data_IF_731195832461
#
_entry.id   IF_731195832461
#
_cell.length_a   1.000
_cell.length_b   1.000
_cell.length_c   1.000
_cell.angle_alpha   90.00
_cell.angle_beta   90.00
_cell.angle_gamma   90.00
#
_symmetry.space_group_name_H-M   'P 1'
#
loop_
_entity.id
_entity.type
_entity.pdbx_description
1 polymer ?
#
# COMPACT_ATOMS: atom_id res chain seq x y z
N UNK A 1 -2.97 27.06 -37.45
CA UNK A 1 -3.52 28.34 -36.61
C UNK A 1 -4.12 27.95 -35.95
N UNK A 2 -4.24 28.22 -34.26
CA UNK A 2 -4.63 27.96 -33.52
C UNK A 2 -6.50 28.54 -33.20
N UNK A 3 -7.24 27.57 -33.14
CA UNK A 3 -8.33 28.06 -32.45
C UNK A 3 -8.77 28.30 -31.58
N UNK A 4 -8.93 30.46 -31.73
CA UNK A 4 -9.28 30.82 -30.46
C UNK A 4 -10.49 30.56 -29.53
N UNK A 5 -11.43 29.69 -29.77
CA UNK A 5 -12.60 29.50 -29.73
C UNK A 5 -12.44 27.71 -28.56
N UNK A 6 -10.91 27.20 -28.66
CA UNK A 6 -10.86 25.60 -28.04
C UNK A 6 -10.84 25.78 -26.92
N UNK A 7 -11.12 25.37 -26.18
CA UNK A 7 -11.17 25.11 -24.66
C UNK A 7 -10.75 23.97 -24.19
N UNK A 8 -9.85 23.81 -23.11
CA UNK A 8 -8.63 23.11 -22.42
C UNK A 8 -9.74 22.46 -20.64
N UNK A 9 -9.58 21.30 -20.74
CA UNK A 9 -9.98 20.72 -19.30
C UNK A 9 -9.01 19.64 -18.98
N UNK A 10 -8.63 19.89 -17.89
CA UNK A 10 -8.04 18.62 -16.94
C UNK A 10 -9.50 18.28 -16.24
N UNK A 11 -9.56 16.67 -15.73
CA UNK A 11 -10.19 16.19 -15.20
C UNK A 11 -9.57 14.98 -14.06
N UNK A 12 -9.23 15.35 -13.03
CA UNK A 12 -8.71 14.34 -12.18
C UNK A 12 -9.77 13.13 -11.69
N UNK A 13 -8.98 12.45 -11.34
CA UNK A 13 -9.95 11.52 -11.01
C UNK A 13 -9.14 10.13 -9.98
N UNK A 14 -10.52 9.87 -9.29
CA UNK A 14 -9.86 9.17 -7.81
C UNK A 14 -10.87 7.66 -8.45
N UNK A 15 -10.24 6.98 -8.05
CA UNK A 15 -10.63 5.49 -8.00
C UNK A 15 -10.43 5.05 -6.91
N UNK A 16 -11.64 4.49 -6.07
CA UNK A 16 -11.34 3.73 -4.75
C UNK A 16 -10.99 2.51 -4.90
N UNK A 17 -10.43 1.31 -3.81
CA UNK A 17 -10.17 0.29 -3.44
C UNK A 17 -11.68 -0.22 -4.06
N UNK A 18 -11.33 -1.16 -4.52
CA UNK A 18 -12.54 -2.30 -5.22
C UNK A 18 -13.36 -1.31 -6.39
N UNK A 19 -12.57 -0.31 -7.12
CA UNK A 19 -13.03 0.31 -8.57
C UNK A 19 -12.94 -0.89 -9.45
N UNK A 20 -14.32 -0.93 -10.01
CA UNK A 20 -13.81 -2.64 -11.13
C UNK A 20 -12.76 -1.69 -12.21
N UNK A 21 -12.10 -2.82 -13.06
CA UNK A 21 -11.31 -2.60 -14.05
C UNK A 21 -11.48 -3.43 -15.58
N UNK A 22 -11.91 -2.64 -16.32
CA UNK A 22 -12.70 -3.09 -17.75
C UNK A 22 -11.63 -3.97 -18.66
N UNK A 23 -10.18 -3.44 -18.74
CA UNK A 23 -9.42 -3.54 -20.07
C UNK A 23 -8.73 -4.64 -18.68
N UNK A 24 -8.06 -4.44 -18.03
CA UNK A 24 -6.78 -5.24 -17.02
C UNK A 24 -7.95 -5.66 -16.23
N UNK A 25 -9.07 -6.35 -16.16
CA UNK A 25 -9.40 -7.29 -15.43
C UNK A 25 -9.87 -7.34 -14.09
N UNK A 26 -10.84 -7.46 -13.42
CA UNK A 26 -10.75 -7.65 -11.69
C UNK A 26 -11.42 -6.47 -11.13
N UNK A 27 -10.72 -5.36 -9.88
CA UNK A 27 -10.79 -4.77 -9.30
C UNK A 27 -9.36 -3.77 -8.82
N UNK A 28 -9.51 -2.26 -8.90
CA UNK A 28 -7.90 -2.02 -8.10
C UNK A 28 -8.20 -2.72 -6.76
N UNK A 29 -7.00 -2.95 -6.10
CA UNK A 29 -6.68 -3.05 -4.77
C UNK A 29 -6.46 -1.87 -3.87
N UNK A 30 -5.75 -1.27 -4.40
CA UNK A 30 -5.49 0.24 -3.77
C UNK A 30 -6.30 1.77 -4.06
N UNK A 31 -7.15 1.00 -5.10
CA UNK A 31 -7.24 2.39 -5.74
C UNK A 31 -6.72 2.93 -6.67
N UNK A 32 -6.79 4.18 -7.12
CA UNK A 32 -5.58 5.07 -8.12
C UNK A 32 -5.97 6.43 -8.25
N UNK A 33 -5.24 7.01 -8.46
CA UNK A 33 -5.21 8.55 -8.79
C UNK A 33 -4.80 8.80 -10.43
N UNK A 34 -5.33 9.45 -11.63
CA UNK A 34 -5.05 9.77 -12.65
C UNK A 34 -5.80 10.82 -13.09
N UNK A 35 -5.09 11.38 -14.10
CA UNK A 35 -5.68 12.25 -15.08
C UNK A 35 -5.91 12.30 -16.50
N UNK A 36 -6.98 12.97 -17.09
CA UNK A 36 -7.43 13.17 -18.03
C UNK A 36 -7.22 14.78 -18.86
N UNK A 37 -6.75 15.18 -20.13
CA UNK A 37 -6.98 16.38 -20.48
C UNK A 37 -7.65 16.03 -21.69
N UNK A 38 -8.71 17.31 -22.04
CA UNK A 38 -9.63 17.68 -23.68
C UNK A 38 -9.33 18.48 -23.86
N UNK A 39 -8.85 18.80 -25.32
CA UNK A 39 -8.99 20.01 -26.02
C UNK A 39 -10.43 20.41 -26.20
N UNK A 40 -11.21 20.00 -26.46
CA UNK A 40 -12.58 19.78 -27.09
C UNK A 40 -12.50 19.00 -28.16
N UNK A 41 -11.96 18.28 -28.68
CA UNK A 41 -11.44 17.63 -29.84
C UNK A 41 -10.93 16.07 -29.29
N UNK A 42 -10.06 16.17 -28.91
CA UNK A 42 -9.23 15.17 -28.13
C UNK A 42 -9.22 15.14 -26.64
N UNK A 43 -9.26 13.93 -26.24
CA UNK A 43 -9.23 13.52 -24.79
C UNK A 43 -8.29 12.89 -24.61
N UNK A 44 -7.30 12.63 -23.84
CA UNK A 44 -5.87 11.68 -23.53
C UNK A 44 -6.04 11.94 -21.90
N UNK A 45 -5.68 10.19 -21.38
CA UNK A 45 -5.68 9.79 -20.09
C UNK A 45 -4.09 9.80 -20.01
N UNK A 46 -3.58 9.93 -18.82
CA UNK A 46 -2.13 9.44 -18.10
C UNK A 46 -2.47 9.16 -16.89
N UNK A 47 -2.17 8.39 -16.34
CA UNK A 47 -1.82 7.86 -15.12
C UNK A 47 -0.47 6.73 -14.81
N UNK A 48 -0.12 6.32 -13.83
CA UNK A 48 1.30 6.10 -13.65
C UNK A 48 1.15 4.79 -12.90
N UNK A 49 1.55 3.34 -13.54
CA UNK A 49 1.63 1.80 -12.27
C UNK A 49 2.75 1.53 -12.97
N UNK A 50 2.51 0.66 -11.88
CA UNK A 50 4.03 -0.58 -12.47
C UNK A 50 4.05 -1.47 -13.71
N UNK A 51 5.00 -1.34 -14.54
CA UNK A 51 4.97 -2.08 -15.77
C UNK A 51 4.07 -3.38 -15.79
N UNK A 52 4.16 -4.45 -14.63
CA UNK A 52 3.59 -5.56 -14.57
C UNK A 52 2.48 -5.64 -13.73
N UNK A 53 1.22 -6.09 -13.90
CA UNK A 53 0.07 -5.76 -13.11
C UNK A 53 0.16 -6.31 -11.80
N UNK A 54 -0.24 -5.64 -10.70
CA UNK A 54 0.03 -6.34 -9.47
C UNK A 54 1.14 -6.10 -9.01
N UNK A 55 2.17 -5.51 -9.01
CA UNK A 55 3.58 -5.29 -8.39
C UNK A 55 3.34 -4.10 -7.66
N UNK A 56 3.75 -4.14 -6.62
CA UNK A 56 4.15 -2.95 -5.65
C UNK A 56 4.84 -1.89 -5.38
N UNK A 57 6.17 -2.06 -6.69
CA UNK A 57 7.77 -1.60 -6.64
C UNK A 57 8.34 -1.96 -8.24
N UNK A 58 9.00 -1.33 -9.50
CA UNK A 58 9.75 -1.74 -9.98
C UNK A 58 9.75 -0.72 -10.96
N UNK A 59 10.31 -1.08 -12.36
CA UNK A 59 10.16 0.00 -13.62
C UNK A 59 8.70 0.39 -13.50
N UNK A 60 8.28 1.69 -13.70
CA UNK A 60 6.75 2.09 -13.67
C UNK A 60 6.49 2.59 -15.22
N UNK A 61 5.44 2.38 -15.48
CA UNK A 61 5.15 2.88 -16.98
C UNK A 61 3.64 3.94 -16.77
N UNK A 62 3.67 4.96 -17.98
CA UNK A 62 2.34 6.14 -17.71
C UNK A 62 1.42 5.03 -18.63
N UNK A 63 0.36 4.69 -18.22
CA UNK A 63 -0.93 4.41 -19.07
C UNK A 63 -1.75 5.24 -19.69
N UNK A 64 -2.41 5.11 -20.82
CA UNK A 64 -2.61 6.55 -21.48
C UNK A 64 -4.68 5.73 -21.72
N UNK A 65 -5.14 4.87 -20.88
CA UNK A 65 -6.03 4.43 -21.16
C UNK A 65 -6.66 4.29 -19.77
N UNK A 66 -6.33 4.86 -18.55
CA UNK A 66 -7.07 4.60 -17.42
C UNK A 66 -8.36 5.10 -17.33
N UNK A 67 -9.04 5.91 -18.16
CA UNK A 67 -10.13 6.77 -18.18
C UNK A 67 -11.35 5.79 -19.28
N UNK A 68 -10.55 4.63 -19.67
CA UNK A 68 -11.37 3.52 -20.35
C UNK A 68 -11.17 2.24 -19.50
N UNK A 69 -10.46 2.17 -18.85
CA UNK A 69 -9.87 0.55 -18.15
C UNK A 69 -11.40 1.43 -16.35
N UNK A 70 -10.68 2.15 -16.01
CA UNK A 70 -11.46 1.94 -14.66
C UNK A 70 -13.20 2.34 -14.80
N UNK A 71 -13.83 1.75 -14.27
CA UNK A 71 -15.22 2.21 -14.49
C UNK A 71 -15.90 2.99 -13.54
N UNK A 72 -16.47 3.52 -13.24
CA UNK A 72 -17.01 4.78 -12.36
C UNK A 72 -16.24 5.07 -11.46
N UNK A 73 -15.33 5.45 -11.42
CA UNK A 73 -14.21 6.42 -10.15
C UNK A 73 -15.51 6.66 -9.46
N UNK A 74 -14.51 6.84 -8.08
CA UNK A 74 -15.24 7.14 -7.02
C UNK A 74 -15.46 9.05 -6.91
N UNK A 75 -14.46 9.30 -7.30
CA UNK A 75 -14.93 11.08 -7.23
C UNK A 75 -13.73 11.00 -8.63
N UNK A 76 -14.17 12.41 -9.49
CA UNK A 76 -13.57 13.21 -10.58
C UNK A 76 -13.96 14.83 -10.17
N UNK A 77 -12.79 15.54 -10.52
CA UNK A 77 -13.22 17.16 -11.22
C UNK A 77 -12.51 17.53 -12.18
N UNK A 78 -13.40 18.35 -13.24
CA UNK A 78 -13.37 19.08 -13.99
C UNK A 78 -12.89 20.20 -14.04
N UNK A 79 -11.60 20.77 -14.44
CA UNK A 79 -11.46 22.14 -14.33
C UNK A 79 -11.08 22.80 -15.75
N UNK A 80 -11.46 23.81 -16.03
CA UNK A 80 -11.19 24.60 -17.27
C UNK A 80 -10.07 25.43 -17.26
N UNK A 81 -9.02 24.95 -17.83
CA UNK A 81 -7.45 25.31 -17.50
C UNK A 81 -6.69 26.64 -19.28
N UNK A 82 -6.23 27.46 -19.20
CA UNK A 82 -5.68 27.61 -20.71
C UNK A 82 -4.68 26.42 -21.11
N UNK A 83 -4.68 26.94 -22.29
CA UNK A 83 -3.94 26.13 -22.94
C UNK A 83 -2.51 26.09 -22.89
N UNK A 84 -1.65 26.91 -22.03
CA UNK A 84 0.13 26.52 -21.53
C UNK A 84 -0.28 25.22 -20.65
N UNK A 85 -1.52 25.51 -19.59
CA UNK A 85 -1.40 24.54 -18.54
C UNK A 85 -1.65 23.21 -19.45
N UNK A 86 -2.53 23.00 -20.31
CA UNK A 86 -2.66 21.91 -21.14
C UNK A 86 -1.28 21.45 -22.12
N UNK A 87 -0.31 22.10 -22.17
CA UNK A 87 0.67 21.51 -22.91
C UNK A 87 1.36 21.21 -21.87
N UNK A 88 1.80 22.07 -20.67
CA UNK A 88 2.38 21.34 -19.70
C UNK A 88 1.79 20.11 -18.79
N UNK A 89 1.02 19.77 -18.76
CA UNK A 89 0.15 18.56 -18.29
C UNK A 89 -0.04 17.40 -19.31
N UNK A 90 -0.22 17.71 -20.64
CA UNK A 90 0.45 16.70 -21.96
C UNK A 90 1.77 16.29 -22.47
N UNK A 91 2.83 17.24 -21.98
CA UNK A 91 4.35 16.94 -22.30
C UNK A 91 4.71 16.29 -21.11
N UNK A 92 4.42 16.69 -19.26
CA UNK A 92 4.57 15.70 -18.33
C UNK A 92 4.06 14.08 -18.51
N UNK A 93 2.53 13.87 -19.08
CA UNK A 93 2.13 12.83 -19.18
C UNK A 93 2.81 12.23 -20.24
N UNK A 94 3.46 12.72 -21.64
CA UNK A 94 4.12 11.95 -22.59
C UNK A 94 5.52 11.40 -22.32
N UNK A 95 6.10 12.54 -21.17
CA UNK A 95 7.62 12.42 -21.05
C UNK A 95 8.25 12.59 -19.65
N UNK A 96 7.15 12.33 -18.22
CA UNK A 96 7.40 12.75 -16.73
C UNK A 96 9.05 12.58 -16.50
N UNK A 97 9.95 11.92 -17.04
CA UNK A 97 11.22 11.78 -16.73
C UNK A 97 12.46 12.95 -17.42
N UNK A 98 11.91 13.60 -18.37
CA UNK A 98 12.30 14.64 -18.87
C UNK A 98 12.40 15.88 -17.60
N UNK A 99 10.84 15.83 -17.17
CA UNK A 99 10.59 16.78 -16.14
C UNK A 99 11.01 16.47 -14.48
N UNK A 100 11.92 15.40 -14.02
CA UNK A 100 12.51 15.08 -13.09
C UNK A 100 11.58 13.85 -12.04
N UNK A 101 10.57 13.36 -12.95
CA UNK A 101 9.73 12.43 -12.37
C UNK A 101 10.47 11.30 -12.15
N UNK A 102 10.27 10.29 -11.11
CA UNK A 102 11.42 9.18 -11.09
C UNK A 102 10.45 7.95 -11.78
N UNK A 103 11.06 7.48 -12.72
CA UNK A 103 10.11 6.22 -13.22
C UNK A 103 10.53 4.74 -12.70
N UNK A 104 10.63 4.77 -11.27
CA UNK A 104 10.61 3.31 -10.78
C UNK A 104 9.34 3.92 -9.87
N UNK A 105 8.39 2.85 -10.16
CA UNK A 105 6.88 3.04 -9.18
C UNK A 105 7.15 2.20 -7.88
N UNK A 106 6.35 2.52 -6.91
CA UNK A 106 6.64 2.48 -5.62
C UNK A 106 5.49 2.63 -4.77
N UNK A 107 4.08 2.22 -4.77
CA UNK A 107 3.24 2.29 -4.01
C UNK A 107 3.19 3.01 -2.45
N UNK A 108 4.51 3.52 -2.11
CA UNK A 108 4.00 4.31 -0.96
C UNK A 108 4.93 5.38 -0.95
N UNK A 109 6.21 5.03 -2.18
CA UNK A 109 6.70 6.61 -1.89
C UNK A 109 6.88 7.13 -3.48
N UNK A 110 6.46 6.60 -4.44
CA UNK A 110 6.13 6.97 -5.79
C UNK A 110 5.45 6.28 -6.64
N UNK A 111 4.13 6.76 -6.49
CA UNK A 111 3.26 5.98 -6.61
C UNK A 111 2.44 6.71 -7.97
N UNK A 112 0.96 6.31 -8.69
CA UNK A 112 -0.26 7.22 -9.46
C UNK A 112 -0.35 8.57 -8.95
N UNK A 113 -0.47 8.42 -7.38
CA UNK A 113 -0.92 9.62 -6.81
C UNK A 113 0.71 10.86 -6.76
N UNK A 114 1.23 10.57 -6.89
CA UNK A 114 3.30 11.65 -6.89
C UNK A 114 3.33 11.82 -8.53
N UNK A 115 2.40 10.82 -9.07
CA UNK A 115 2.96 11.19 -10.56
C UNK A 115 1.92 12.24 -11.09
N UNK A 116 0.54 11.86 -10.41
CA UNK A 116 -0.64 12.91 -10.68
C UNK A 116 -0.30 14.42 -10.21
N UNK A 117 0.16 14.42 -9.27
CA UNK A 117 0.69 16.19 -8.27
C UNK A 117 1.49 16.44 -9.10
N UNK A 118 2.69 15.49 -9.64
CA UNK A 118 4.14 15.92 -10.28
C UNK A 118 3.14 16.66 -11.60
N UNK A 119 2.41 16.25 -12.39
CA UNK A 119 1.81 16.94 -13.40
C UNK A 119 0.61 17.90 -13.55
N UNK A 120 0.39 17.90 -11.95
CA UNK A 120 -0.66 19.08 -11.37
C UNK A 120 0.44 20.40 -11.42
N UNK A 121 1.35 20.26 -10.07
CA UNK A 121 2.48 20.81 -10.01
C UNK A 121 3.05 21.80 -10.86
N UNK A 122 3.41 20.63 -11.92
CA UNK A 122 4.01 21.35 -13.33
C UNK A 122 3.30 22.09 -14.19
N UNK A 123 2.22 22.14 -14.26
CA UNK A 123 0.66 22.72 -14.72
C UNK A 123 0.97 23.96 -14.20
N UNK A 124 1.37 24.58 -13.09
CA UNK A 124 0.76 25.14 -12.10
C UNK A 124 -0.91 25.22 -11.44
N UNK A 125 -0.85 23.84 -11.17
CA UNK A 125 -2.44 23.63 -10.45
C UNK A 125 -2.07 23.11 -8.83
N UNK A 126 -2.13 23.89 -8.24
CA UNK A 126 -1.33 24.08 -6.76
C UNK A 126 -2.85 23.97 -5.74
N UNK A 127 -3.20 22.80 -4.89
CA UNK A 127 -3.43 22.80 -3.82
C UNK A 127 -3.81 23.93 -2.60
N UNK A 128 -4.69 24.46 -2.02
CA UNK A 128 -4.35 24.89 -0.70
C UNK A 128 -4.19 24.30 0.58
N UNK A 129 -3.43 24.40 1.00
CA UNK A 129 -3.44 23.70 2.52
C UNK A 129 -4.46 24.22 3.23
N UNK A 130 -4.76 23.44 4.74
CA UNK A 130 -5.85 23.85 5.88
C UNK A 130 -5.99 25.37 5.96
N UNK A 131 -4.78 25.76 5.73
CA UNK A 131 -4.93 27.32 6.11
C UNK A 131 -4.58 28.80 4.73
N UNK A 132 -5.10 27.97 4.00
CA UNK A 132 -5.96 28.53 2.58
C UNK A 132 -4.49 28.94 1.95
N UNK A 133 -3.34 28.81 2.40
CA UNK A 133 -1.90 28.92 1.60
C UNK A 133 -1.91 28.09 0.03
N UNK A 134 -1.32 28.64 -0.90
CA UNK A 134 -0.96 27.33 -2.03
C UNK A 134 0.63 27.12 -1.60
N UNK A 135 0.04 25.56 -1.73
CA UNK A 135 1.09 24.53 -1.27
C UNK A 135 1.37 24.07 -2.84
N UNK A 136 2.79 24.52 -3.38
CA UNK A 136 3.27 23.91 -4.33
C UNK A 136 4.31 22.46 -4.49
N UNK A 137 4.32 22.29 -3.09
CA UNK A 137 5.57 20.61 -3.13
C UNK A 137 4.35 20.01 -2.27
N UNK A 138 3.06 19.58 -2.96
CA UNK A 138 2.31 18.70 -2.30
C UNK A 138 2.74 17.51 -3.18
N UNK A 139 2.88 16.45 -2.53
CA UNK A 139 2.96 15.38 -3.88
C UNK A 139 1.69 14.42 -3.80
N UNK A 140 1.42 14.71 -3.02
CA UNK A 140 -0.30 13.76 -2.32
C UNK A 140 -0.53 13.25 -1.05
N UNK A 141 -1.54 12.78 -1.13
CA UNK A 141 -1.65 11.50 0.02
C UNK A 141 -1.58 9.76 -0.30
N UNK A 142 -0.83 9.06 1.13
CA UNK A 142 -0.43 7.79 0.33
C UNK A 142 -1.84 7.43 -0.20
N UNK A 143 -3.18 7.46 -0.20
CA UNK A 143 -4.34 6.93 -0.32
C UNK A 143 -5.08 7.25 -1.19
N UNK A 144 -5.48 7.15 -2.56
CA UNK A 144 -6.44 7.42 -3.30
C UNK A 144 -7.61 8.36 -2.69
N UNK A 145 -8.40 7.73 -2.04
CA UNK A 145 -9.47 8.40 -1.42
C UNK A 145 -9.45 9.81 -0.77
N UNK A 146 -7.64 9.98 -0.34
CA UNK A 146 -7.84 10.91 0.77
C UNK A 146 -7.65 11.97 0.11
N UNK A 147 -6.74 12.44 -0.91
CA UNK A 147 -6.48 12.83 -2.24
C UNK A 147 -7.99 13.87 -3.03
N UNK A 148 -9.31 13.36 -2.37
CA UNK A 148 -10.43 14.47 -2.84
C UNK A 148 -10.40 15.77 -2.43
N UNK A 149 -10.15 16.09 -0.88
CA UNK A 149 -10.17 17.09 -0.30
C UNK A 149 -9.16 18.16 -0.60
N UNK A 150 -7.76 17.47 -0.96
CA UNK A 150 -6.72 18.22 -1.93
C UNK A 150 -7.01 18.66 -3.27
N UNK A 151 -7.55 17.84 -4.24
CA UNK A 151 -8.12 18.20 -5.24
C UNK A 151 -8.90 19.19 -5.60
N UNK A 152 -10.29 19.05 -4.46
CA UNK A 152 -11.11 20.11 -4.62
C UNK A 152 -10.25 21.41 -4.01
N UNK A 153 -9.32 21.45 -2.80
CA UNK A 153 -8.84 22.53 -2.94
C UNK A 153 -8.14 23.17 -4.00
N UNK A 154 -7.88 22.97 -4.94
CA UNK A 154 -7.26 23.56 -6.09
C UNK A 154 -8.09 24.58 -6.93
N UNK A 155 -7.27 25.70 -6.68
CA UNK A 155 -8.46 26.98 -7.51
C UNK A 155 -8.76 26.53 -8.64
N UNK A 156 -9.97 26.93 -9.17
CA UNK A 156 -9.67 26.80 -10.88
C UNK A 156 -9.39 27.94 -11.26
N UNK A 157 -8.76 27.54 -12.28
CA UNK A 157 -7.78 28.27 -13.38
C UNK A 157 -8.55 29.85 -14.13
N UNK A 158 -9.84 28.99 -13.96
CA UNK A 158 -11.49 30.10 -14.82
C UNK A 158 -11.95 29.51 -13.84
N UNK A 159 -12.04 30.84 -12.99
CA UNK A 159 -12.96 31.10 -11.61
C UNK A 159 -14.48 31.11 -12.51
N UNK A 160 -15.64 29.90 -12.57
CA UNK A 160 -16.81 30.47 -12.86
C UNK A 160 -17.23 29.74 -13.82
N UNK A 161 -16.55 29.02 -14.49
CA UNK A 161 -16.65 28.76 -15.91
C UNK A 161 -17.83 27.38 -15.91
N UNK A 162 -18.39 27.00 -16.64
CA UNK A 162 -19.62 25.57 -16.91
C UNK A 162 -19.18 24.46 -17.24
N UNK A 163 -17.64 24.50 -17.74
CA UNK A 163 -16.79 23.52 -17.62
C UNK A 163 -16.51 23.14 -16.61
N UNK A 164 -16.45 23.76 -14.90
CA UNK A 164 -15.53 23.04 -14.06
C UNK A 164 -17.10 22.38 -13.31
N UNK A 165 -16.92 21.04 -13.12
CA UNK A 165 -17.32 19.80 -12.67
C UNK A 165 -17.06 19.44 -11.42
N UNK A 166 -17.67 18.63 -11.09
CA UNK A 166 -17.26 17.47 -9.45
C UNK A 166 -18.29 16.45 -9.99
N UNK A 167 -17.81 15.17 -9.63
CA UNK A 167 -18.93 13.93 -9.49
C UNK A 167 -18.38 13.28 -8.92
N UNK A 168 -19.26 12.37 -8.24
CA UNK A 168 -19.52 11.49 -7.22
C UNK A 168 -19.89 9.88 -7.71
N UNK A 169 -19.44 8.91 -7.85
CA UNK A 169 -20.19 7.55 -7.98
C UNK A 169 -20.60 7.09 -6.77
N UNK A 170 -21.25 6.28 -6.33
CA UNK A 170 -21.08 5.25 -5.19
C UNK A 170 -20.11 4.57 -5.17
N UNK A 171 -19.87 4.64 -3.49
CA UNK A 171 -18.76 3.47 -2.94
C UNK A 171 -18.56 2.41 -3.98
N UNK A 172 -17.73 1.79 -4.94
CA UNK A 172 -17.98 -0.13 -4.88
C UNK A 172 -18.06 -0.31 -3.85
N UNK A 173 -19.19 -2.00 -4.45
CA UNK A 173 -19.56 -3.07 -3.98
C UNK A 173 -18.32 -3.37 -3.46
N UNK A 174 -17.95 -3.96 -1.88
CA UNK A 174 -16.35 -4.42 -1.83
C UNK A 174 -17.40 -5.35 -1.03
N UNK A 175 -17.29 -6.59 -2.20
CA UNK A 175 -18.38 -8.03 -1.89
C UNK A 175 -17.98 -8.66 -0.56
N UNK A 176 -18.23 -8.71 0.76
CA UNK A 176 -18.12 -9.22 2.13
C UNK A 176 -18.58 -10.83 1.74
N UNK A 177 -17.93 -11.55 0.79
CA UNK A 177 -18.33 -13.10 0.26
C UNK A 177 -17.10 -14.04 0.73
N UNK A 178 -16.24 -13.55 1.59
CA UNK A 178 -15.12 -14.64 2.30
C UNK A 178 -15.05 -14.84 3.48
N UNK A 179 -15.95 -14.45 4.27
CA UNK A 179 -16.58 -15.03 5.82
C UNK A 179 -17.65 -15.93 6.16
N UNK A 180 -18.14 -16.55 5.26
CA UNK A 180 -18.91 -17.70 4.99
C UNK A 180 -18.39 -18.90 4.53
N UNK A 181 -16.88 -19.53 4.92
CA UNK A 181 -16.65 -20.82 4.75
C UNK A 181 -16.09 -21.46 6.26
N UNK A 182 -16.10 -20.58 7.14
CA UNK A 182 -15.59 -20.96 8.60
C UNK A 182 -16.15 -20.56 9.68
N UNK A 183 -17.99 -20.57 9.85
CA UNK A 183 -18.87 -20.90 10.31
C UNK A 183 -19.74 -21.40 9.90
N UNK A 184 -20.11 -22.42 9.72
CA UNK A 184 -21.59 -22.96 9.92
C UNK A 184 -20.90 -24.50 10.62
N UNK A 185 -20.83 -24.82 11.51
CA UNK A 185 -21.55 -25.40 12.45
C UNK A 185 -22.80 -26.24 12.21
N UNK A 186 -22.89 -27.20 11.79
CA UNK A 186 -24.15 -27.66 11.19
C UNK A 186 -24.57 -28.71 12.54
N UNK A 187 -25.33 -28.41 13.32
CA UNK A 187 -25.48 -29.41 14.57
C UNK A 187 -26.71 -30.39 14.40
N UNK A 188 -26.12 -31.92 14.28
CA UNK A 188 -26.71 -33.32 14.39
C UNK A 188 -27.27 -33.65 13.06
N UNK A 189 -27.11 -35.14 13.12
CA UNK A 189 -27.53 -36.54 12.75
C UNK A 189 -27.61 -37.03 11.51
N UNK A 190 -26.60 -37.81 11.70
CA UNK A 190 -26.79 -39.82 11.13
C UNK A 190 -26.12 -39.78 9.89
N UNK A 191 -25.45 -40.41 9.24
CA UNK A 191 -25.24 -41.45 8.53
C UNK A 191 -24.34 -41.71 7.52
N UNK A 192 -22.72 -42.68 8.59
CA UNK A 192 -22.19 -43.42 7.83
C UNK A 192 -20.92 -42.61 7.08
N UNK A 193 -19.58 -42.38 7.99
CA UNK A 193 -18.27 -43.09 7.98
C UNK A 193 -18.08 -44.05 7.60
N UNK A 194 -16.89 -45.12 7.06
CA UNK A 194 -15.35 -44.30 6.84
C UNK A 194 -15.16 -43.86 5.20
N UNK A 195 -14.18 -44.00 4.27
CA UNK A 195 -12.77 -43.70 4.33
C UNK A 195 -11.79 -42.55 3.47
N UNK A 196 -10.88 -41.54 3.51
CA UNK A 196 -9.26 -41.88 3.80
C UNK A 196 -8.95 -40.57 4.50
N UNK A 197 -8.45 -40.95 5.65
CA UNK A 197 -7.53 -40.02 5.84
C UNK A 197 -6.48 -39.45 5.11
N UNK A 198 -5.73 -38.55 4.99
CA UNK A 198 -4.54 -37.82 5.46
C UNK A 198 -4.52 -36.23 6.13
N UNK A 199 -5.03 -36.32 7.12
CA UNK A 199 -4.69 -34.95 8.29
C UNK A 199 -3.45 -35.58 9.09
N UNK A 200 -2.32 -35.01 8.67
CA UNK A 200 -1.10 -35.04 8.89
C UNK A 200 -1.31 -34.03 10.35
N UNK A 201 -0.87 -33.47 11.48
CA UNK A 201 -0.86 -32.67 12.06
C UNK A 201 0.18 -31.44 11.53
N UNK A 202 -0.93 -30.59 11.11
CA UNK A 202 0.26 -29.18 10.52
C UNK A 202 1.07 -28.82 12.01
N UNK A 203 2.48 -28.09 11.63
CA UNK A 203 3.30 -27.91 12.30
C UNK A 203 2.80 -26.88 13.25
N UNK A 204 3.17 -26.97 14.80
CA UNK A 204 3.29 -25.42 15.16
C UNK A 204 3.11 -24.55 15.01
N UNK A 205 2.37 -23.43 14.57
CA UNK A 205 2.66 -22.08 13.62
C UNK A 205 3.23 -21.09 15.17
N UNK A 206 4.18 -20.12 14.37
CA UNK A 206 5.15 -19.62 15.32
C UNK A 206 4.11 -18.23 15.55
N UNK A 207 4.15 -18.21 17.17
CA UNK A 207 3.67 -17.07 18.24
C UNK A 207 3.90 -15.99 17.32
N UNK A 208 4.71 -15.89 17.27
CA UNK A 208 5.24 -14.28 16.49
C UNK A 208 4.65 -14.23 15.30
N UNK A 209 4.32 -15.28 13.87
CA UNK A 209 3.71 -15.04 12.49
C UNK A 209 1.98 -14.52 13.26
N UNK A 210 1.57 -15.14 14.63
CA UNK A 210 0.17 -14.93 14.49
C UNK A 210 0.26 -13.79 15.39
N UNK A 211 1.41 -13.36 16.19
CA UNK A 211 1.02 -11.83 16.63
C UNK A 211 1.19 -10.53 15.29
N UNK A 212 2.24 -10.93 14.67
CA UNK A 212 2.47 -10.15 13.03
C UNK A 212 1.40 -10.10 12.75
N UNK A 213 0.66 -11.02 12.13
CA UNK A 213 -0.32 -11.41 12.07
C UNK A 213 -1.49 -9.68 12.43
N UNK A 214 -1.61 -10.78 13.59
CA UNK A 214 -2.73 -9.32 14.42
C UNK A 214 -2.18 -8.20 14.22
N UNK A 215 -1.15 -7.64 14.60
CA UNK A 215 -1.18 -6.28 14.30
C UNK A 215 -0.88 -5.65 12.85
N UNK A 216 -0.71 -6.33 12.10
CA UNK A 216 -0.83 -6.05 10.30
C UNK A 216 -2.14 -5.27 10.59
N UNK A 217 -3.19 -6.52 10.84
CA UNK A 217 -4.54 -6.59 10.88
C UNK A 217 -4.77 -4.92 11.56
N UNK A 218 -4.53 -4.62 12.58
CA UNK A 218 -4.63 -3.51 13.35
C UNK A 218 -4.00 -2.52 12.28
N UNK A 219 -2.73 -2.75 11.84
CA UNK A 219 -2.32 -1.33 11.22
C UNK A 219 -3.08 -1.10 9.89
N UNK A 220 -3.76 -2.48 9.09
CA UNK A 220 -4.46 -2.29 8.12
C UNK A 220 -5.68 -1.43 8.47
N UNK A 221 -6.45 -1.66 9.59
CA UNK A 221 -7.62 -1.23 9.88
C UNK A 221 -7.33 0.29 10.39
N UNK A 222 -6.35 0.80 11.21
CA UNK A 222 -6.04 2.44 11.18
C UNK A 222 -5.60 2.92 9.61
N UNK A 223 -5.14 2.08 8.81
CA UNK A 223 -4.96 2.38 7.51
C UNK A 223 -6.49 2.43 6.59
N UNK A 224 -7.55 2.09 7.16
CA UNK A 224 -8.83 1.70 6.66
C UNK A 224 -9.20 1.22 5.44
N UNK A 225 -8.18 0.06 5.66
CA UNK A 225 -8.46 -1.34 4.70
C UNK A 225 -8.28 -2.62 4.92
N UNK A 226 -8.82 -3.28 4.28
CA UNK A 226 -9.16 -4.96 4.28
C UNK A 226 -7.73 -5.73 4.51
N UNK A 227 -7.34 -6.83 5.01
CA UNK A 227 -6.32 -7.43 5.05
C UNK A 227 -5.86 -8.70 3.93
N UNK A 228 -5.11 -7.71 2.92
CA UNK A 228 -5.06 -8.84 1.74
C UNK A 228 -3.37 -9.63 1.56
N UNK A 229 -3.15 -10.22 0.71
CA UNK A 229 -1.90 -10.75 0.19
C UNK A 229 -0.53 -10.09 0.90
N UNK A 230 -0.55 -8.88 0.75
CA UNK A 230 0.36 -7.68 0.48
C UNK A 230 0.61 -7.73 2.44
N UNK A 231 -0.88 -7.71 2.93
CA UNK A 231 -0.64 -7.51 4.38
C UNK A 231 -0.36 -9.04 4.68
N UNK A 232 -0.07 -10.19 4.48
CA UNK A 232 0.45 -11.35 4.23
C UNK A 232 1.85 -11.49 4.47
N UNK A 233 2.55 -10.39 3.34
CA UNK A 233 4.14 -10.47 3.21
C UNK A 233 4.63 -9.82 4.41
N UNK A 234 3.95 -8.72 4.67
CA UNK A 234 4.31 -8.13 5.78
C UNK A 234 4.20 -8.56 7.05
N UNK A 235 3.16 -9.22 7.48
CA UNK A 235 2.82 -9.98 8.69
C UNK A 235 4.24 -10.94 8.57
N UNK A 236 4.27 -11.88 7.57
CA UNK A 236 5.86 -12.75 7.39
C UNK A 236 7.05 -11.97 7.54
N UNK A 237 7.04 -10.66 7.20
CA UNK A 237 8.48 -10.19 7.19
C UNK A 237 8.90 -9.31 8.44
N UNK A 238 7.44 -8.96 9.28
CA UNK A 238 7.55 -8.16 10.35
C UNK A 238 7.54 -9.67 11.46
N UNK A 239 7.01 -10.86 11.74
CA UNK A 239 7.68 -12.00 12.33
C UNK A 239 9.28 -12.30 12.34
N UNK A 240 9.41 -12.43 10.74
CA UNK A 240 10.61 -12.58 10.66
C UNK A 240 12.03 -12.06 11.26
N UNK A 241 11.78 -10.58 10.77
CA UNK A 241 12.74 -9.46 11.38
C UNK A 241 12.37 -9.33 13.02
N UNK A 242 11.28 -9.85 13.77
CA UNK A 242 11.23 -9.54 14.75
C UNK A 242 12.23 -10.62 15.88
N UNK A 243 12.09 -12.10 15.74
CA UNK A 243 12.78 -13.02 15.95
C UNK A 243 13.91 -12.81 15.31
N UNK A 244 15.20 -12.61 14.20
CA UNK A 244 15.89 -12.31 14.06
C UNK A 244 16.64 -10.86 14.93
N UNK A 245 16.08 -9.78 15.65
CA UNK A 245 16.24 -9.11 16.06
C UNK A 245 16.35 -9.34 17.42
N UNK A 246 15.90 -10.44 17.40
CA UNK A 246 15.52 -11.14 19.50
C UNK A 246 14.46 -10.63 20.09
N UNK A 247 13.48 -10.00 19.52
CA UNK A 247 12.10 -9.79 20.07
C UNK A 247 11.59 -11.42 20.32
N UNK A 248 11.41 -11.57 21.23
CA UNK A 248 10.17 -12.72 21.80
C UNK A 248 8.91 -12.69 22.10
N UNK A 249 8.07 -11.31 21.30
CA UNK A 249 6.78 -11.66 20.79
C UNK A 249 6.71 -9.48 20.15
N UNK A 250 5.47 -9.47 19.41
CA UNK A 250 5.44 -8.53 18.79
C UNK A 250 3.63 -8.19 19.29
N UNK A 251 3.70 -6.74 19.74
CA UNK A 251 2.49 -5.71 20.35
C UNK A 251 2.26 -5.08 19.17
N UNK A 252 3.20 -4.20 18.35
CA UNK A 252 2.59 -3.33 17.73
C UNK A 252 3.55 -3.71 16.03
N UNK A 253 2.86 -3.38 14.75
CA UNK A 253 3.39 -2.94 13.59
C UNK A 253 2.73 -1.77 13.09
N UNK A 254 4.03 -0.50 13.23
CA UNK A 254 3.78 0.43 12.35
C UNK A 254 4.71 0.35 11.29
N UNK A 255 3.78 2.16 10.97
CA UNK A 255 4.73 2.27 9.36
C UNK A 255 5.43 3.64 9.61
N UNK A 256 6.29 4.26 9.41
CA UNK A 256 7.18 5.26 9.75
C UNK A 256 6.08 6.56 9.40
N UNK A 257 6.38 7.69 10.64
CA UNK A 257 5.59 9.26 10.02
C UNK A 257 6.39 9.66 9.19
N UNK A 258 5.99 10.61 8.96
CA UNK A 258 6.88 11.76 7.16
C UNK A 258 7.91 12.76 8.82
N UNK A 259 8.47 12.80 8.40
CA UNK A 259 9.98 13.51 9.21
C UNK A 259 11.04 14.24 7.97
N UNK A 260 12.08 14.70 8.62
CA UNK A 260 13.23 15.42 7.79
C UNK A 260 13.93 14.16 7.08
N UNK A 261 14.15 13.38 7.14
CA UNK A 261 14.98 12.36 6.10
C UNK A 261 14.41 11.08 5.83
N UNK A 262 12.97 10.55 6.24
CA UNK A 262 12.10 9.53 6.57
C UNK A 262 10.66 10.08 6.06
N UNK A 263 10.36 9.38 5.18
CA UNK A 263 9.12 9.87 4.23
C UNK A 263 7.89 8.50 5.12
N UNK A 264 6.59 9.36 5.37
CA UNK A 264 5.95 8.50 6.19
C UNK A 264 5.59 7.21 5.12
N UNK A 265 5.59 5.73 5.82
CA UNK A 265 5.32 4.75 5.08
C UNK A 265 6.40 3.86 4.44
N UNK A 266 7.84 4.71 4.71
CA UNK A 266 8.99 4.35 4.20
C UNK A 266 9.71 3.11 4.99
N UNK A 267 9.66 2.89 6.02
CA UNK A 267 9.98 1.69 7.67
C UNK A 267 8.65 1.13 7.63
N UNK A 268 9.05 0.00 8.30
CA UNK A 268 7.96 -1.02 8.83
C UNK A 268 9.08 -1.32 10.41
N UNK A 269 8.29 -0.68 11.28
CA UNK A 269 8.62 -0.99 12.84
C UNK A 269 7.61 -2.13 13.51
N UNK A 270 8.90 -3.14 13.70
CA UNK A 270 8.14 -3.87 14.69
C UNK A 270 8.37 -3.91 16.03
N UNK A 271 7.26 -4.02 17.36
CA UNK A 271 7.43 -3.75 18.54
C UNK A 271 7.03 -3.89 19.05
N UNK A 272 8.04 -4.37 20.46
CA UNK A 272 7.49 -5.40 22.31
C UNK A 272 7.47 -3.95 23.19
N UNK A 273 6.47 -4.13 23.77
CA UNK A 273 6.33 -2.95 24.81
C UNK A 273 4.78 -2.19 23.55
N UNK A 274 4.52 -1.12 25.00
CA UNK A 274 4.11 -0.38 24.75
C UNK A 274 4.24 1.06 23.36
N UNK A 275 3.21 1.65 22.68
CA UNK A 275 4.60 2.47 21.78
C UNK A 275 5.07 4.21 22.85
N UNK A 276 4.00 4.45 23.76
CA UNK A 276 4.58 5.57 24.51
C UNK A 276 5.65 5.14 25.92
N UNK A 277 5.95 3.50 26.05
CA UNK A 277 7.08 3.57 26.77
C UNK A 277 8.54 3.34 26.73
N UNK A 278 9.18 4.21 27.10
CA UNK A 278 10.58 4.29 26.47
C UNK A 278 11.33 3.29 26.26
N UNK A 279 11.25 2.54 27.20
CA UNK A 279 11.58 0.75 27.49
C UNK A 279 11.38 -0.36 26.51
N UNK A 280 10.17 0.35 25.69
CA UNK A 280 9.94 -0.31 24.36
C UNK A 280 11.20 -1.33 23.56
N UNK A 281 11.09 -2.32 22.98
CA UNK A 281 12.05 -3.24 22.14
C UNK A 281 11.67 -2.52 20.58
N UNK A 282 12.16 -2.40 19.43
CA UNK A 282 12.29 -1.99 18.07
C UNK A 282 12.99 -2.50 17.26
N UNK A 283 12.63 -3.11 16.03
CA UNK A 283 12.99 -3.57 14.73
C UNK A 283 12.50 -2.56 13.97
N UNK A 284 12.95 -2.47 12.78
CA UNK A 284 12.29 -2.03 11.67
C UNK A 284 13.18 -2.49 10.06
N UNK A 285 12.88 -2.39 9.06
CA UNK A 285 13.05 -2.93 7.69
C UNK A 285 12.24 -1.70 7.05
N UNK A 286 13.07 -1.62 5.11
CA UNK A 286 11.72 -0.97 4.68
C UNK A 286 11.08 -1.56 4.31
N UNK A 287 9.77 -0.69 4.39
CA UNK A 287 8.41 -1.41 3.46
C UNK A 287 8.80 -2.31 2.58
N UNK A 288 9.69 -1.56 1.23
CA UNK A 288 9.79 -2.17 0.54
C UNK A 288 10.43 -3.79 0.54
N UNK A 289 11.23 -3.42 1.36
CA UNK A 289 11.81 -5.33 1.65
C UNK A 289 10.88 -6.33 1.97
N UNK A 290 10.09 -5.50 3.01
CA UNK A 290 9.05 -7.02 3.72
C UNK A 290 8.14 -7.60 2.48
N UNK A 291 8.02 -6.27 1.42
CA UNK A 291 6.75 -6.95 0.79
C UNK A 291 7.65 -7.25 -1.02
N UNK A 292 8.64 -7.52 -0.39
CA UNK A 292 9.20 -8.21 -2.16
C UNK A 292 9.51 -9.42 -1.89
N UNK A 293 9.30 -10.19 -0.51
CA UNK A 293 10.38 -11.52 -0.34
C UNK A 293 8.38 -12.36 -0.66
N UNK A 294 8.33 -13.15 -1.22
CA UNK A 294 6.76 -14.21 -0.94
C UNK A 294 6.76 -14.56 0.66
N UNK A 295 6.03 -15.09 0.98
CA UNK A 295 5.18 -15.54 2.35
C UNK A 295 5.71 -16.72 2.40
N UNK A 296 6.30 -17.66 1.62
CA UNK A 296 6.06 -18.95 1.58
C UNK A 296 7.55 -19.11 1.98
N UNK A 297 8.72 -18.36 1.43
CA UNK A 297 10.35 -17.93 1.35
C UNK A 297 10.51 -17.12 2.50
N UNK A 298 9.68 -16.30 2.93
CA UNK A 298 9.74 -16.15 4.12
C UNK A 298 9.52 -16.68 5.75
N UNK A 299 8.38 -17.72 5.14
CA UNK A 299 8.27 -18.31 6.44
C UNK A 299 9.08 -19.40 6.42
N UNK A 300 10.21 -19.97 5.13
CA UNK A 300 10.59 -21.50 5.63
C UNK A 300 12.48 -20.65 6.07
N UNK A 301 12.37 -19.22 5.49
CA UNK A 301 13.65 -18.71 6.20
C UNK A 301 13.16 -18.40 7.94
N UNK A 302 12.27 -17.99 8.87
CA UNK A 302 11.32 -18.37 10.06
C UNK A 302 11.61 -19.79 10.48
N UNK A 303 11.61 -20.48 9.78
CA UNK A 303 11.70 -21.53 10.42
C UNK A 303 13.15 -22.19 10.57
N UNK A 304 13.41 -21.94 9.65
CA UNK A 304 15.08 -22.19 9.39
C UNK A 304 15.88 -21.63 10.92
N UNK A 305 15.24 -20.42 11.32
CA UNK A 305 15.71 -19.27 12.26
C UNK A 305 15.59 -19.79 13.78
N UNK A 306 14.37 -20.57 13.62
CA UNK A 306 13.72 -21.40 14.96
C UNK A 306 14.80 -22.38 15.15
N UNK A 307 14.90 -23.53 14.23
CA UNK A 307 15.89 -24.62 14.83
C UNK A 307 17.03 -24.22 15.02
N UNK A 308 17.76 -23.67 14.53
CA UNK A 308 18.91 -22.80 14.58
C UNK A 308 19.40 -23.01 16.09
N UNK A 309 18.19 -21.94 16.52
CA UNK A 309 18.05 -20.95 17.64
C UNK A 309 17.94 -22.21 19.14
N UNK A 310 17.39 -23.16 18.55
CA UNK A 310 16.79 -24.30 19.35
C UNK A 310 17.70 -25.09 19.31
N UNK A 311 18.62 -25.92 18.71
CA UNK A 311 20.19 -26.30 18.62
C UNK A 311 21.05 -25.01 19.70
N UNK A 312 20.85 -24.56 19.40
CA UNK A 312 22.33 -23.58 19.91
C UNK A 312 22.21 -23.67 21.68
N UNK A 313 20.68 -23.60 21.93
CA UNK A 313 20.20 -23.63 23.18
C UNK A 313 20.37 -24.68 24.20
N UNK A 314 20.17 -26.42 23.59
CA UNK A 314 19.97 -27.25 23.85
C UNK A 314 21.89 -27.73 24.43
N UNK A 315 22.49 -27.42 23.15
CA UNK A 315 23.46 -27.47 23.30
C UNK A 315 24.25 -26.92 24.65
N UNK A 316 24.18 -25.08 24.76
CA UNK A 316 24.59 -24.39 25.56
C UNK A 316 24.00 -24.97 27.36
N UNK A 317 22.79 -25.24 27.24
CA UNK A 317 22.44 -26.21 28.43
C UNK A 317 23.10 -27.23 28.87
N UNK A 318 23.43 -27.96 28.19
CA UNK A 318 23.79 -29.61 28.42
C UNK A 318 25.61 -29.15 28.76
N UNK A 319 26.35 -28.10 28.10
CA UNK A 319 27.47 -27.63 29.01
C UNK A 319 27.60 -27.04 29.97
N UNK A 320 26.53 -26.42 30.43
CA UNK A 320 26.30 -25.63 31.97
C UNK A 320 25.88 -27.25 33.01
N UNK A 321 25.36 -27.83 32.51
CA UNK A 321 24.73 -29.05 33.24
C UNK A 321 26.04 -30.11 33.24
N UNK A 322 27.06 -30.13 32.61
CA UNK A 322 28.46 -30.99 32.65
C UNK A 322 29.32 -30.44 33.35
N UNK A 323 29.38 -28.97 33.31
CA UNK A 323 30.36 -28.38 34.06
C UNK A 323 30.27 -28.37 35.47
N UNK A 324 28.63 -28.24 36.08
CA UNK A 324 28.21 -28.57 37.14
C UNK A 324 28.10 -29.39 38.15
N UNK A 325 28.08 -30.43 37.34
CA UNK A 325 28.10 -32.25 37.53
C UNK A 325 29.51 -32.92 37.94
N UNK A 326 30.55 -32.18 37.91
CA UNK A 326 32.01 -32.37 38.48
C UNK A 326 31.85 -32.40 39.58
N UNK A 327 32.14 -33.45 40.54
CA UNK A 327 32.31 -32.97 42.15
C UNK A 327 33.89 -32.60 42.71
N UNK A 328 33.15 -31.72 43.35
CA UNK A 328 34.49 -31.31 44.17
C UNK A 328 35.01 -32.17 45.00
N UNK A 329 36.67 -32.98 44.16
CA UNK A 329 37.67 -33.73 45.36
C UNK A 329 37.89 -32.68 46.13
N UNK A 330 37.18 -33.01 47.61
CA UNK A 330 38.19 -31.80 48.47
C UNK A 330 39.40 -32.76 48.90
N UNK A 331 40.66 -32.67 48.73
CA UNK A 331 41.53 -32.73 49.53
C UNK A 331 42.04 -32.11 50.82
#
# INVERSE_FOLDING_TARGET
MDNPDKRYTVTVYVAAPGTPTLLSGGTSAAGHVYYAIDDGTTKNSYGFAPKHHGDYSGPGKVFNNDVKDYKDPYYSRTMEIDKAQYEKLRDFGADPKKYGFDMQYNGATNSCIDFTWGALNHAGLHRRDRHGVIDEKFEGDLKPLNNEDDIRSIPAPKPGSELNKEHHNPMPEQKFWQKAISENETPGARGASPVLASAGPEPPRDPLLQQAESAVVKLEQGLGRDYDGNSAKLAASAAYLAKESGLSRIDHVVLSQDSRNVRAGENLFVVQGALNDPAHLRAHMRTEDALRKPVEETLAQLQSLNESQRQGQTQSVEQRDQVQARPHQLG
#
